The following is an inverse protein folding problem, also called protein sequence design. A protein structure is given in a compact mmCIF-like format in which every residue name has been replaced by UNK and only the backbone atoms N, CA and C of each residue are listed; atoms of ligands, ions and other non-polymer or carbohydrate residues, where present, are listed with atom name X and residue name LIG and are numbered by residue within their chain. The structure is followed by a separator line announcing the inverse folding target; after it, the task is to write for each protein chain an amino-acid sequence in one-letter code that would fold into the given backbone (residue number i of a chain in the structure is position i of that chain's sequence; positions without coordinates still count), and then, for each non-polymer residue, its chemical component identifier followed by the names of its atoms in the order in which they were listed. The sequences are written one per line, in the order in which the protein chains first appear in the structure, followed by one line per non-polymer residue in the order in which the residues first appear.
data_IF_888802663010
#
_entry.id   IF_888802663010
#
_cell.length_a   1.000
_cell.length_b   1.000
_cell.length_c   1.000
_cell.angle_alpha   90.00
_cell.angle_beta   90.00
_cell.angle_gamma   90.00
#
_symmetry.space_group_name_H-M   'P 1'
#
loop_
_entity.id
_entity.type
_entity.pdbx_description
1 polymer ?
#
# COMPACT_ATOMS: atom_id res chain seq x y z
N UNK A 1 -15.50 8.84 -15.65
CA UNK A 1 -15.26 7.27 -16.15
C UNK A 1 -16.38 6.87 -15.33
N UNK A 2 -16.42 6.76 -14.30
CA UNK A 2 -17.75 5.97 -13.52
C UNK A 2 -19.14 5.70 -14.08
N UNK A 3 -19.60 7.15 -15.18
CA UNK A 3 -21.04 6.55 -15.61
C UNK A 3 -20.74 5.60 -17.18
N UNK A 4 -19.77 6.05 -17.46
CA UNK A 4 -19.41 4.80 -18.51
C UNK A 4 -19.70 3.60 -18.15
N UNK A 5 -18.59 3.02 -17.09
CA UNK A 5 -18.46 1.94 -16.39
C UNK A 5 -20.03 1.52 -15.80
N UNK A 6 -21.10 2.13 -15.49
CA UNK A 6 -22.07 1.65 -15.03
C UNK A 6 -23.25 1.59 -16.22
N UNK A 7 -22.86 2.42 -17.24
CA UNK A 7 -23.64 2.30 -18.40
C UNK A 7 -23.54 0.84 -19.26
N UNK A 8 -22.15 0.34 -19.31
CA UNK A 8 -21.71 -0.77 -19.99
C UNK A 8 -20.49 -1.51 -19.51
N UNK A 9 -20.18 -1.78 -18.37
CA UNK A 9 -19.67 -2.68 -17.98
C UNK A 9 -20.35 -3.66 -17.09
N UNK A 10 -20.03 -4.82 -17.01
CA UNK A 10 -20.98 -5.97 -15.97
C UNK A 10 -20.96 -5.09 -14.76
N UNK A 11 -22.40 -5.68 -14.20
CA UNK A 11 -22.38 -5.27 -12.52
C UNK A 11 -21.39 -5.66 -11.52
N UNK A 12 -20.77 -6.86 -12.02
CA UNK A 12 -19.79 -7.63 -11.49
C UNK A 12 -18.17 -7.07 -11.05
N UNK A 13 -17.85 -6.38 -12.53
CA UNK A 13 -16.64 -5.86 -12.41
C UNK A 13 -15.64 -5.20 -11.34
N UNK A 14 -15.12 -5.49 -11.48
CA UNK A 14 -13.92 -5.50 -10.49
C UNK A 14 -12.73 -3.90 -10.95
N UNK A 15 -12.92 -2.64 -10.18
CA UNK A 15 -12.37 -1.63 -10.51
C UNK A 15 -11.41 -1.47 -9.68
N UNK A 16 -9.99 -0.91 -10.19
CA UNK A 16 -8.57 -0.97 -9.31
C UNK A 16 -7.95 0.94 -10.23
N UNK A 17 -7.84 2.06 -9.03
CA UNK A 17 -7.75 3.47 -9.68
C UNK A 17 -6.66 3.23 -9.19
N UNK A 18 -5.62 3.67 -10.45
CA UNK A 18 -4.21 3.69 -10.24
C UNK A 18 -3.99 5.41 -10.51
N UNK A 19 -4.54 6.47 -11.43
CA UNK A 19 -4.43 7.84 -11.90
C UNK A 19 -5.12 8.69 -10.31
N UNK A 20 -3.77 9.52 -10.05
CA UNK A 20 -4.28 10.40 -8.94
C UNK A 20 -4.90 11.48 -9.14
N UNK A 21 -5.58 11.76 -8.04
CA UNK A 21 -5.63 11.23 -6.40
C UNK A 21 -6.74 9.93 -6.26
N UNK A 22 -5.76 8.67 -6.07
CA UNK A 22 -6.34 7.63 -6.81
C UNK A 22 -7.47 6.83 -5.35
N UNK A 23 -7.03 7.62 -4.19
CA UNK A 23 -8.82 7.22 -3.26
C UNK A 23 -10.04 8.07 -3.51
N UNK A 24 -9.90 9.22 -4.49
CA UNK A 24 -10.70 10.12 -4.16
C UNK A 24 -11.14 9.93 -5.34
N UNK A 25 -10.30 9.79 -6.73
CA UNK A 25 -11.05 9.07 -7.55
C UNK A 25 -11.90 7.99 -7.65
N UNK A 26 -11.24 6.93 -7.25
CA UNK A 26 -12.18 5.85 -6.52
C UNK A 26 -13.37 6.16 -5.98
N UNK A 27 -13.40 6.98 -4.64
CA UNK A 27 -14.49 7.10 -4.34
C UNK A 27 -15.59 8.07 -5.51
N UNK A 28 -15.18 8.83 -6.51
CA UNK A 28 -16.28 9.67 -7.41
C UNK A 28 -16.31 8.83 -8.16
N UNK A 29 -15.96 7.41 -8.72
CA UNK A 29 -15.76 6.62 -9.96
C UNK A 29 -16.90 5.94 -9.63
N UNK A 30 -17.47 5.60 -8.14
CA UNK A 30 -18.33 4.50 -7.43
C UNK A 30 -19.16 5.85 -7.04
N UNK A 31 -19.19 6.77 -7.33
CA UNK A 31 -20.54 7.34 -6.90
C UNK A 31 -21.59 7.99 -8.15
N UNK A 32 -20.38 7.65 -9.42
CA UNK A 32 -20.68 8.13 -10.30
C UNK A 32 -21.45 6.47 -11.13
N UNK A 33 -21.07 5.29 -10.70
CA UNK A 33 -21.55 4.10 -10.77
C UNK A 33 -22.41 3.24 -9.87
N UNK A 34 -23.85 3.77 -9.30
CA UNK A 34 -24.23 3.26 -8.45
C UNK A 34 -25.02 2.08 -8.70
N UNK A 35 -24.72 1.52 -9.78
CA UNK A 35 -25.28 0.23 -10.12
C UNK A 35 -24.14 -0.99 -9.85
N UNK A 36 -23.05 -0.71 -9.91
CA UNK A 36 -21.74 -1.46 -9.79
C UNK A 36 -21.66 -1.76 -8.06
N UNK A 37 -21.74 -2.66 -7.12
CA UNK A 37 -21.42 -2.72 -5.60
C UNK A 37 -20.51 -1.77 -5.39
N UNK A 38 -20.18 -1.30 -4.23
CA UNK A 38 -18.80 0.01 -4.37
C UNK A 38 -17.82 -1.08 -3.73
N UNK A 39 -18.12 -2.12 -3.20
CA UNK A 39 -16.83 -2.94 -2.73
C UNK A 39 -16.07 -3.75 -4.10
N UNK A 40 -16.53 -3.02 -5.13
CA UNK A 40 -15.58 -3.67 -6.22
C UNK A 40 -14.27 -2.62 -6.67
N UNK A 41 -14.51 -1.14 -6.17
CA UNK A 41 -14.23 -0.14 -6.24
C UNK A 41 -13.00 0.38 -5.58
N UNK A 42 -11.81 0.34 -5.76
CA UNK A 42 -10.41 -0.23 -5.33
C UNK A 42 -9.40 0.92 -5.62
N UNK A 43 -8.75 1.37 -4.69
CA UNK A 43 -7.31 2.29 -5.18
C UNK A 43 -6.55 1.78 -4.65
N UNK A 44 -5.47 1.90 -5.54
CA UNK A 44 -3.90 1.05 -5.73
C UNK A 44 -2.94 2.24 -4.31
N UNK A 45 -3.19 1.30 -3.41
CA UNK A 45 -1.54 1.42 -2.54
C UNK A 45 -0.45 0.44 -2.62
N UNK A 46 -1.04 -0.46 -3.30
CA UNK A 46 0.20 -1.99 -3.45
C UNK A 46 1.55 -1.48 -3.61
N UNK A 47 1.89 -0.37 -4.77
CA UNK A 47 3.31 0.31 -4.81
C UNK A 47 3.89 1.01 -3.61
N UNK A 48 2.70 0.99 -2.78
CA UNK A 48 3.56 1.59 -1.36
C UNK A 48 4.13 0.68 -0.38
N UNK A 49 2.87 -0.36 -0.39
CA UNK A 49 3.09 -1.46 0.52
C UNK A 49 4.30 -2.41 0.04
N UNK A 50 4.87 -2.41 -1.62
CA UNK A 50 6.25 -3.07 -2.15
C UNK A 50 7.40 -2.52 -1.65
N UNK A 51 7.00 -1.28 -1.56
CA UNK A 51 8.23 -0.04 -1.55
C UNK A 51 8.49 -0.58 0.18
N UNK A 52 7.57 -0.47 1.08
CA UNK A 52 7.40 -0.55 2.51
C UNK A 52 8.15 -1.97 2.64
N UNK A 53 7.86 -2.95 1.86
CA UNK A 53 8.52 -4.46 2.30
C UNK A 53 10.08 -4.64 1.68
N UNK A 54 10.51 -4.00 0.33
CA UNK A 54 11.54 -3.70 0.18
C UNK A 54 12.05 -2.73 1.50
N UNK A 55 11.80 -1.69 2.17
CA UNK A 55 12.73 -0.98 2.50
C UNK A 55 13.06 -1.98 3.97
N UNK A 56 11.80 -2.63 4.88
CA UNK A 56 12.52 -3.43 5.65
C UNK A 56 13.14 -4.78 5.39
N UNK A 57 12.85 -5.40 4.19
CA UNK A 57 13.67 -6.01 3.97
C UNK A 57 15.54 -5.88 3.90
N UNK A 58 15.38 -4.85 2.96
CA UNK A 58 17.24 -4.38 3.29
C UNK A 58 17.49 -3.72 4.22
N UNK A 59 16.68 -3.44 5.54
CA UNK A 59 17.22 -3.13 6.65
C UNK A 59 17.68 -4.46 7.48
N UNK A 60 16.76 -5.34 7.11
CA UNK A 60 17.22 -6.65 7.47
C UNK A 60 18.42 -7.43 7.10
N UNK A 61 18.79 -7.17 5.88
CA UNK A 61 19.65 -7.96 5.08
C UNK A 61 18.95 -9.11 4.55
N UNK A 62 17.23 -9.77 4.81
CA UNK A 62 16.76 -10.53 3.42
C UNK A 62 16.43 -10.17 2.66
N UNK A 63 15.67 -11.33 2.13
CA UNK A 63 15.27 -11.19 0.72
C UNK A 63 13.44 -10.67 1.20
N UNK A 64 12.98 -9.78 0.34
CA UNK A 64 11.76 -9.34 0.11
C UNK A 64 10.58 -10.13 0.28
N UNK A 65 10.70 -11.39 -0.57
CA UNK A 65 9.91 -12.08 -0.38
C UNK A 65 10.00 -13.17 1.18
N UNK A 66 10.78 -12.98 2.03
CA UNK A 66 10.69 -12.75 3.84
C UNK A 66 9.79 -11.73 4.39
N UNK A 67 9.58 -11.14 3.97
CA UNK A 67 8.50 -10.40 4.33
C UNK A 67 7.43 -10.06 3.80
N UNK A 68 6.54 -10.25 4.89
CA UNK A 68 4.71 -10.28 5.08
C UNK A 68 4.24 -9.51 5.91
N UNK A 69 2.61 -9.19 5.84
CA UNK A 69 2.12 -8.64 6.66
C UNK A 69 2.30 -6.94 7.27
N UNK A 70 2.94 -6.34 6.18
CA UNK A 70 3.01 -5.22 5.68
C UNK A 70 1.95 -4.53 5.36
N UNK A 71 1.33 -3.26 6.19
CA UNK A 71 0.14 -2.78 5.86
C UNK A 71 0.54 -1.03 5.36
N UNK A 72 -0.28 -0.61 4.84
CA UNK A 72 -0.46 0.64 3.91
C UNK A 72 -1.93 1.47 4.82
N UNK A 73 -1.76 2.52 5.48
CA UNK A 73 -3.05 2.96 6.11
C UNK A 73 -3.31 4.52 5.32
N UNK A 74 -4.62 4.28 4.99
CA UNK A 74 -4.93 6.13 4.55
C UNK A 74 -4.87 6.07 3.18
N UNK A 75 -4.57 7.36 2.91
CA UNK A 75 -4.10 7.61 1.37
C UNK A 75 -3.02 7.55 0.25
N UNK A 76 -3.35 7.33 -0.85
CA UNK A 76 -2.28 7.14 -1.99
C UNK A 76 -1.60 8.78 -1.99
N UNK A 77 -0.93 8.99 -0.86
CA UNK A 77 -0.10 10.38 -0.86
C UNK A 77 1.17 10.36 0.08
N UNK A 78 1.42 11.48 0.31
CA UNK A 78 2.56 11.98 1.32
C UNK A 78 2.03 12.10 2.59
N UNK A 79 0.45 11.46 3.14
CA UNK A 79 0.27 11.33 4.10
C UNK A 79 -0.43 10.00 4.73
N UNK A 80 0.20 8.81 3.58
CA UNK A 80 0.37 7.67 4.20
C UNK A 80 0.88 6.74 5.79
N UNK A 81 0.41 6.19 6.17
CA UNK A 81 0.82 5.35 7.22
C UNK A 81 1.87 3.86 6.46
N UNK A 82 2.96 3.89 6.17
CA UNK A 82 3.13 2.60 6.47
C UNK A 82 3.35 1.85 7.93
N UNK A 83 2.77 1.27 8.12
CA UNK A 83 2.55 -0.05 8.96
C UNK A 83 3.41 -1.56 9.16
N UNK A 84 4.18 -1.39 9.99
CA UNK A 84 5.45 -2.38 10.55
C UNK A 84 5.12 -3.32 11.80
N UNK A 85 3.87 -3.04 12.34
CA UNK A 85 3.85 -3.44 13.52
C UNK A 85 3.46 -4.90 13.82
N UNK A 86 2.72 -5.38 12.93
CA UNK A 86 1.86 -6.68 12.41
C UNK A 86 3.07 -7.37 11.23
N UNK A 87 3.83 -6.69 10.82
CA UNK A 87 4.84 -7.75 9.74
C UNK A 87 5.45 -8.39 10.29
N UNK A 88 5.73 -9.77 9.73
CA UNK A 88 6.45 -10.49 9.90
C UNK A 88 7.76 -11.02 9.21
N UNK A 89 9.04 -11.07 9.62
CA UNK A 89 10.02 -11.47 8.50
C UNK A 89 10.42 -13.03 9.00
N UNK A 90 10.54 -13.59 8.09
CA UNK A 90 11.60 -15.05 7.94
C UNK A 90 13.27 -14.63 8.18
N UNK A 91 13.78 -14.82 8.97
CA UNK A 91 14.94 -15.28 9.50
C UNK A 91 15.97 -16.47 9.76
N UNK A 92 16.20 -16.81 9.01
CA UNK A 92 17.09 -17.94 9.32
C UNK A 92 16.44 -19.23 9.45
N UNK A 93 15.10 -19.14 8.57
CA UNK A 93 13.93 -20.28 8.45
C UNK A 93 12.94 -19.78 9.16
N UNK A 94 13.30 -19.09 10.79
CA UNK A 94 12.00 -18.72 11.75
C UNK A 94 11.00 -17.53 11.40
N UNK A 95 9.99 -17.28 11.42
CA UNK A 95 9.34 -15.99 11.57
C UNK A 95 9.54 -15.61 12.65
N UNK A 96 9.64 -13.95 12.83
CA UNK A 96 10.18 -13.42 13.66
C UNK A 96 9.11 -12.04 13.24
N UNK A 97 8.65 -11.25 14.30
CA UNK A 97 7.72 -9.88 14.16
C UNK A 97 9.00 -8.90 13.79
N UNK A 98 8.81 -8.15 12.91
CA UNK A 98 9.26 -7.17 12.17
C UNK A 98 9.98 -6.41 13.50
N UNK A 99 8.95 -5.55 14.05
CA UNK A 99 9.24 -4.63 15.49
C UNK A 99 10.73 -5.67 16.07
N UNK A 100 10.62 -6.66 16.24
CA UNK A 100 11.64 -7.04 17.06
C UNK A 100 13.07 -7.83 16.60
N UNK A 101 13.21 -7.85 15.28
CA UNK A 101 14.04 -7.91 14.42
C UNK A 101 14.51 -6.73 13.68
N UNK A 102 14.22 -5.82 13.88
CA UNK A 102 14.61 -4.43 13.43
C UNK A 102 14.85 -3.77 14.92
N UNK A 103 14.51 -4.23 15.72
CA UNK A 103 14.90 -3.51 17.02
C UNK A 103 15.10 -2.09 17.17
N UNK A 104 14.49 -1.35 16.37
CA UNK A 104 15.22 -0.11 16.68
C UNK A 104 13.23 0.62 16.06
N UNK A 105 12.77 1.03 16.90
CA UNK A 105 11.46 1.59 16.97
C UNK A 105 11.43 2.79 16.36
N UNK A 106 12.43 4.02 16.61
CA UNK A 106 12.70 4.91 16.36
C UNK A 106 12.44 5.02 14.75
N UNK A 107 13.62 4.24 13.88
CA UNK A 107 13.32 4.27 12.75
C UNK A 107 12.58 3.90 12.09
N UNK A 108 11.25 2.62 12.85
CA UNK A 108 10.20 2.21 12.44
C UNK A 108 9.29 3.50 11.96
N UNK A 109 9.37 4.03 13.57
CA UNK A 109 7.87 5.32 13.28
C UNK A 109 8.39 7.28 12.45
N UNK A 110 9.81 6.35 12.08
CA UNK A 110 10.24 7.64 11.29
C UNK A 110 10.85 7.46 10.08
N UNK A 111 12.16 6.89 10.17
CA UNK A 111 12.87 7.21 8.95
C UNK A 111 12.34 5.99 7.83
N UNK A 112 11.44 4.92 8.14
CA UNK A 112 10.65 4.06 6.98
C UNK A 112 9.65 4.84 6.95
N UNK A 113 8.89 5.26 7.91
CA UNK A 113 7.61 6.09 7.22
C UNK A 113 8.14 7.39 6.02
N UNK A 114 8.62 7.88 6.62
CA UNK A 114 9.13 9.15 5.49
C UNK A 114 10.20 8.34 4.47
N UNK A 115 10.87 7.95 4.52
CA UNK A 115 11.77 6.84 3.48
C UNK A 115 9.78 6.29 2.29
N UNK A 116 9.43 5.77 2.43
CA UNK A 116 8.53 5.36 1.49
C UNK A 116 7.31 6.40 1.72
N UNK A 117 7.22 7.55 2.20
CA UNK A 117 5.96 8.42 1.72
C UNK A 117 6.72 9.34 0.77
N UNK A 118 8.63 9.46 0.48
CA UNK A 118 8.80 10.23 -0.18
C UNK A 118 9.46 9.64 -1.71
N UNK A 119 9.58 7.96 -1.75
CA UNK A 119 10.00 7.49 -2.70
C UNK A 119 9.40 7.45 -4.01
N UNK A 120 8.38 7.84 -4.14
CA UNK A 120 7.52 8.18 -5.51
C UNK A 120 8.68 9.72 -6.27
N UNK A 121 8.92 10.47 -5.11
CA UNK A 121 9.76 11.67 -6.11
C UNK A 121 10.99 11.25 -6.10
N UNK A 122 11.65 10.22 -5.27
CA UNK A 122 12.95 10.16 -5.14
C UNK A 122 13.43 9.34 -6.14
N UNK A 123 12.50 8.85 -6.78
CA UNK A 123 12.35 7.99 -8.35
C UNK A 123 12.51 8.92 -9.55
N UNK A 124 12.09 9.63 -9.42
CA UNK A 124 11.44 10.76 -10.55
C UNK A 124 12.60 11.90 -10.95
N UNK A 125 13.33 12.31 -9.25
CA UNK A 125 14.70 13.13 -9.71
C UNK A 125 15.99 11.99 -10.41
#
# INVERSE_FOLDING_TARGET
QGQALDKVARKDVKILVVGNPANTNALICSKYAPSIPKENFTAMTRLDQNRAQAQIAAKLGIRVQDVRNVVIWGNHSSTQFPDASNAIAKIGGADKPVPAAVNDDDYLKSTFVSTVQKRGAAVIA
#
